data_IF_338289242522
#
_entry.id   IF_338289242522
#
_cell.length_a   1.000
_cell.length_b   1.000
_cell.length_c   1.000
_cell.angle_alpha   90.00
_cell.angle_beta   90.00
_cell.angle_gamma   90.00
#
_symmetry.space_group_name_H-M   'P 1'
#
loop_
_entity.id
_entity.type
_entity.pdbx_description
1 polymer ?
#
# COMPACT_ATOMS: atom_id res chain seq x y z
N UNK A 1 4.48 -14.46 27.76
CA UNK A 1 3.64 -13.23 27.24
C UNK A 1 2.59 -12.95 28.44
N UNK A 2 2.04 -13.74 29.43
CA UNK A 2 1.53 -13.28 30.60
C UNK A 2 2.16 -12.36 31.35
N UNK A 3 3.31 -12.18 31.77
CA UNK A 3 3.96 -11.38 32.25
C UNK A 3 3.96 -10.29 31.51
N UNK A 4 4.38 -9.94 30.37
CA UNK A 4 4.48 -8.77 29.88
C UNK A 4 3.35 -8.09 29.53
N UNK A 5 2.43 -9.07 29.39
CA UNK A 5 0.73 -8.36 29.47
C UNK A 5 0.59 -7.55 30.87
N UNK A 6 0.99 -8.34 31.47
CA UNK A 6 0.78 -7.94 32.95
C UNK A 6 1.21 -6.41 33.61
N UNK A 7 2.39 -6.42 32.83
CA UNK A 7 3.11 -5.29 33.61
C UNK A 7 2.82 -4.13 32.33
N UNK A 8 2.60 -4.60 30.97
CA UNK A 8 2.17 -3.64 30.61
C UNK A 8 0.62 -2.94 30.71
N UNK A 9 -0.28 -3.87 31.41
CA UNK A 9 -1.91 -3.52 31.60
C UNK A 9 -1.37 -2.43 32.93
N UNK A 10 -0.59 -2.62 33.55
CA UNK A 10 -0.38 -1.84 35.07
C UNK A 10 0.52 -0.45 34.29
N UNK A 11 0.99 -0.41 33.10
CA UNK A 11 0.90 1.07 32.45
C UNK A 11 0.50 1.79 31.72
N UNK A 12 -0.67 0.80 31.59
CA UNK A 12 -1.69 1.15 30.49
C UNK A 12 -2.94 1.07 30.95
N UNK A 13 -3.26 1.28 31.75
CA UNK A 13 -4.60 0.32 31.94
C UNK A 13 -6.13 0.55 31.03
N UNK A 14 -6.96 -0.46 30.95
CA UNK A 14 -7.85 -0.66 30.52
C UNK A 14 -7.27 -0.97 28.74
N UNK A 15 -6.05 -1.07 28.12
CA UNK A 15 -5.58 -1.23 27.27
C UNK A 15 -5.57 -2.64 26.71
N UNK A 16 -5.56 -3.71 27.53
CA UNK A 16 -5.27 -5.21 27.52
C UNK A 16 -7.09 -5.34 26.97
N UNK A 17 -7.72 -4.98 27.84
CA UNK A 17 -9.70 -5.09 27.58
C UNK A 17 -9.67 -5.16 25.71
N UNK A 18 -9.16 -3.49 25.52
CA UNK A 18 -9.72 -3.31 24.32
C UNK A 18 -8.90 -3.30 23.00
N UNK A 19 -7.53 -4.50 23.58
CA UNK A 19 -6.87 -5.00 22.54
C UNK A 19 -7.65 -6.11 21.84
N UNK A 20 -7.77 -7.30 23.21
CA UNK A 20 -8.83 -8.57 23.20
C UNK A 20 -10.27 -8.25 22.31
N UNK A 21 -10.80 -6.41 22.74
CA UNK A 21 -11.62 -6.67 22.08
C UNK A 21 -11.61 -6.30 20.23
N UNK A 22 -10.54 -6.09 19.76
CA UNK A 22 -10.44 -5.47 18.90
C UNK A 22 -9.30 -6.73 18.07
N UNK A 23 -8.91 -7.29 18.89
CA UNK A 23 -8.42 -9.11 17.79
C UNK A 23 -9.86 -9.53 17.75
N UNK A 24 -11.26 -9.65 18.69
CA UNK A 24 -12.13 -10.49 18.28
C UNK A 24 -13.26 -10.04 17.23
N UNK A 25 -12.71 -8.77 16.71
CA UNK A 25 -13.32 -7.97 15.52
C UNK A 25 -12.84 -8.01 14.53
N UNK A 26 -11.65 -9.01 14.18
CA UNK A 26 -10.61 -8.31 13.04
C UNK A 26 -11.52 -9.44 12.42
N UNK A 27 -11.25 -9.31 10.77
CA UNK A 27 -11.11 -10.35 9.78
C UNK A 27 -9.92 -11.37 9.96
N UNK A 28 -10.20 -12.60 9.28
CA UNK A 28 -8.95 -13.57 9.29
C UNK A 28 -8.03 -13.09 8.26
N UNK A 29 -7.78 -12.24 7.25
CA UNK A 29 -7.52 -11.37 6.41
C UNK A 29 -6.50 -10.69 7.00
N UNK A 30 -6.63 -10.17 8.16
CA UNK A 30 -5.84 -8.68 8.95
C UNK A 30 -5.05 -9.69 9.61
N UNK A 31 -5.10 -10.96 10.31
CA UNK A 31 -4.33 -11.65 10.89
C UNK A 31 -3.71 -13.06 9.91
N UNK A 32 -3.55 -12.54 8.80
CA UNK A 32 -2.46 -13.44 8.02
C UNK A 32 -3.08 -14.70 7.81
N UNK A 33 -4.41 -15.39 7.87
CA UNK A 33 -4.49 -16.51 8.09
C UNK A 33 -4.19 -17.04 7.05
N UNK A 34 -3.16 -18.01 6.68
CA UNK A 34 -2.73 -18.77 5.65
C UNK A 34 -4.17 -20.35 5.70
N UNK A 35 -4.37 -20.43 6.32
CA UNK A 35 -5.77 -21.44 6.14
C UNK A 35 -6.86 -21.04 5.23
N UNK A 36 -7.36 -20.04 5.15
CA UNK A 36 -8.32 -19.25 4.46
C UNK A 36 -7.78 -18.36 3.66
N UNK A 37 -6.83 -17.94 3.73
CA UNK A 37 -6.23 -17.09 2.46
C UNK A 37 -4.41 -17.42 1.73
N UNK A 38 -4.41 -17.55 0.76
CA UNK A 38 -3.12 -18.15 -0.02
C UNK A 38 -2.21 -16.80 -0.46
N UNK A 39 -1.72 -16.24 0.47
CA UNK A 39 -0.81 -15.02 0.82
C UNK A 39 0.76 -15.82 -0.37
N UNK A 40 1.40 -16.62 -0.72
CA UNK A 40 2.32 -17.02 -1.07
C UNK A 40 2.10 -17.73 -2.16
N UNK A 41 0.88 -18.10 -3.17
CA UNK A 41 0.71 -18.56 -4.57
C UNK A 41 0.23 -16.77 -5.11
N UNK A 42 0.22 -15.37 -4.70
CA UNK A 42 -0.01 -14.30 -5.07
C UNK A 42 1.07 -13.92 -6.32
N UNK A 43 0.31 -13.91 -7.50
CA UNK A 43 1.34 -13.83 -8.89
C UNK A 43 0.74 -12.25 -9.24
N UNK A 44 1.62 -11.55 -10.53
CA UNK A 44 1.66 -9.86 -10.47
C UNK A 44 0.97 -10.13 -12.01
N UNK A 45 -0.09 -8.99 -12.17
CA UNK A 45 -0.34 -9.49 -13.62
C UNK A 45 0.53 -8.64 -14.55
N UNK A 46 -0.01 -8.89 -15.79
CA UNK A 46 0.47 -8.39 -16.72
C UNK A 46 0.97 -6.46 -17.17
N UNK A 47 -0.18 -6.33 -16.37
CA UNK A 47 -0.73 -5.13 -16.36
C UNK A 47 -1.81 -4.57 -15.02
N UNK A 48 -2.07 -3.02 -15.66
CA UNK A 48 -3.01 -2.38 -14.29
C UNK A 48 -4.11 -3.33 -14.27
N UNK A 49 -4.61 -3.27 -13.17
CA UNK A 49 -6.61 -3.79 -13.53
C UNK A 49 -7.61 -2.76 -13.35
N UNK A 50 -8.33 -2.83 -14.64
CA UNK A 50 -8.93 -2.11 -15.12
C UNK A 50 -10.08 -0.97 -14.37
N UNK A 51 -10.32 -1.68 -13.29
CA UNK A 51 -11.14 -0.75 -12.04
C UNK A 51 -10.06 -1.11 -10.98
N UNK A 52 -8.81 -0.56 -11.31
CA UNK A 52 -7.36 -0.38 -9.76
C UNK A 52 -7.75 0.80 -9.24
N UNK A 53 -7.08 0.74 -8.30
CA UNK A 53 -6.73 2.35 -6.86
C UNK A 53 -5.96 3.21 -7.70
N UNK A 54 -6.37 4.22 -8.08
CA UNK A 54 -5.79 5.21 -8.93
C UNK A 54 -4.82 6.29 -8.12
N UNK A 55 -4.82 6.05 -6.47
CA UNK A 55 -4.39 6.78 -5.59
C UNK A 55 -3.05 7.42 -5.70
N UNK A 56 -2.06 6.35 -6.19
CA UNK A 56 -0.55 6.11 -6.49
C UNK A 56 -0.10 6.26 -7.74
N UNK A 57 -0.99 6.55 -8.62
CA UNK A 57 -1.20 6.78 -10.53
C UNK A 57 -0.18 8.20 -10.26
N UNK A 58 0.55 8.42 -11.41
CA UNK A 58 1.36 9.87 -11.40
C UNK A 58 0.40 10.30 -12.19
N UNK A 59 0.17 11.86 -11.95
CA UNK A 59 -0.91 13.35 -12.92
C UNK A 59 -0.30 12.99 -14.34
N UNK A 60 -1.17 12.30 -15.38
CA UNK A 60 -0.24 12.61 -16.74
C UNK A 60 0.21 13.55 -16.90
N UNK A 61 1.02 14.03 -17.39
CA UNK A 61 2.29 14.92 -17.84
C UNK A 61 1.21 15.59 -18.99
N UNK A 62 0.86 17.19 -18.85
CA UNK A 62 0.35 17.38 -20.48
C UNK A 62 1.07 17.33 -21.29
N UNK A 63 0.31 16.79 -22.19
CA UNK A 63 0.87 16.76 -23.95
C UNK A 63 1.63 18.01 -24.26
N UNK A 64 2.71 17.92 -24.20
CA UNK A 64 4.13 18.61 -24.63
C UNK A 64 3.89 18.15 -26.42
N UNK A 65 3.14 18.86 -27.18
CA UNK A 65 2.95 18.89 -28.40
C UNK A 65 4.45 18.76 -28.74
N UNK A 66 4.44 17.89 -29.98
CA UNK A 66 6.11 17.53 -30.51
C UNK A 66 7.11 18.33 -30.30
N UNK A 67 8.38 18.00 -30.19
CA UNK A 67 9.16 19.59 -30.15
C UNK A 67 9.26 19.83 -31.74
N UNK A 68 9.17 20.84 -32.27
CA UNK A 68 9.16 21.82 -33.45
C UNK A 68 10.47 21.76 -33.26
N UNK A 69 11.46 21.23 -34.04
CA UNK A 69 13.09 21.08 -34.08
C UNK A 69 13.17 21.99 -35.14
N UNK A 70 13.01 23.25 -34.57
CA UNK A 70 13.72 24.76 -35.22
C UNK A 70 14.88 24.46 -35.25
N UNK A 71 15.64 23.83 -36.52
CA UNK A 71 17.05 23.85 -36.37
C UNK A 71 17.31 25.34 -37.16
N UNK A 72 17.83 25.97 -36.28
CA UNK A 72 18.58 27.16 -36.39
C UNK A 72 19.69 27.21 -37.40
N UNK A 73 19.86 27.20 -38.79
CA UNK A 73 21.20 27.00 -39.61
C UNK A 73 22.04 28.64 -38.93
N UNK A 74 22.97 28.03 -38.61
CA UNK A 74 24.28 28.56 -38.45
C UNK A 74 24.80 28.88 -39.59
N UNK A 75 24.84 29.73 -40.40
CA UNK A 75 25.43 30.39 -40.98
C UNK A 75 26.79 30.82 -40.79
N UNK A 76 28.10 29.96 -41.09
CA UNK A 76 29.41 30.32 -40.88
C UNK A 76 30.07 30.99 -42.23
N UNK A 77 30.74 32.03 -42.03
CA UNK A 77 31.25 33.57 -42.80
C UNK A 77 31.26 33.30 -44.39
#
# INVERSE_FOLDING_TARGET
MKVLLGEWEKENPDRLASMMTALGNTSPSHLLDRRYYDFTGISTQDGPVEDGDTLFDSEPLPNQGAPTSSVIPIFKA
#
